data_IF_759034461136
#
_entry.id   IF_759034461136
#
_cell.length_a   1.000
_cell.length_b   1.000
_cell.length_c   1.000
_cell.angle_alpha   90.00
_cell.angle_beta   90.00
_cell.angle_gamma   90.00
#
_symmetry.space_group_name_H-M   'P 1'
#
loop_
_entity.id
_entity.type
_entity.pdbx_description
1 polymer ?
#
# COMPACT_ATOMS: atom_id res chain seq x y z
N UNK A 1 -8.95 -8.85 18.50
CA UNK A 1 -8.20 -8.10 17.86
C UNK A 1 -9.06 -8.17 16.54
N UNK A 2 -9.27 -6.73 15.98
CA UNK A 2 -9.78 -6.53 14.73
C UNK A 2 -8.85 -6.03 14.10
N UNK A 3 -9.06 -7.75 12.91
CA UNK A 3 -8.71 -7.93 11.44
C UNK A 3 -9.03 -6.65 10.74
N UNK A 4 -8.27 -6.04 10.49
CA UNK A 4 -8.47 -4.65 9.17
C UNK A 4 -7.87 -5.14 7.75
N UNK A 5 -9.68 -5.03 7.14
CA UNK A 5 -9.32 -5.65 5.47
C UNK A 5 -8.62 -4.70 4.89
N UNK A 6 -7.85 -5.49 3.74
CA UNK A 6 -6.78 -5.01 3.11
C UNK A 6 -7.59 -4.06 2.34
N UNK A 7 -7.17 -2.75 1.70
CA UNK A 7 -7.61 -1.67 0.84
C UNK A 7 -7.43 -2.37 -0.65
N UNK A 8 -5.98 -3.29 -0.95
CA UNK A 8 -5.83 -3.41 -2.38
C UNK A 8 -6.68 -4.90 -2.31
N UNK A 9 -7.23 -5.55 -1.87
CA UNK A 9 -8.42 -6.51 -1.88
C UNK A 9 -9.08 -6.86 -1.36
N UNK A 10 -10.02 -7.31 -1.73
CA UNK A 10 -11.43 -8.09 -1.09
C UNK A 10 -11.17 -8.78 0.18
N UNK A 11 -10.14 -9.98 -0.06
CA UNK A 11 -9.60 -11.60 0.38
C UNK A 11 -9.11 -11.58 1.61
N UNK A 12 -8.10 -10.01 1.19
CA UNK A 12 -6.86 -9.99 2.46
C UNK A 12 -7.51 -9.47 3.70
N UNK A 13 -6.78 -9.79 4.69
CA UNK A 13 -6.43 -8.85 6.12
C UNK A 13 -4.90 -8.33 5.98
N UNK A 14 -4.96 -7.14 6.80
CA UNK A 14 -3.53 -6.59 6.91
C UNK A 14 -3.13 -6.64 8.69
N UNK A 15 -2.26 -6.73 8.75
CA UNK A 15 -1.85 -6.59 10.52
C UNK A 15 -1.71 -5.33 10.93
N UNK A 16 -1.82 -5.64 12.19
CA UNK A 16 -2.03 -3.97 12.60
C UNK A 16 -0.34 -3.11 12.49
N UNK A 17 -0.31 -2.15 12.03
CA UNK A 17 0.72 -1.31 11.28
C UNK A 17 1.47 -1.22 9.97
N UNK A 18 0.63 -2.19 9.09
CA UNK A 18 0.61 -2.54 8.02
C UNK A 18 0.12 -1.68 7.02
N UNK A 19 -0.08 -1.12 5.87
CA UNK A 19 -0.79 -0.74 4.66
C UNK A 19 -1.48 -2.00 4.07
N UNK A 20 -0.59 -2.97 4.05
CA UNK A 20 -1.40 -3.73 2.79
C UNK A 20 -1.20 -5.09 3.60
N UNK A 21 -1.96 -6.35 2.79
CA UNK A 21 -1.63 -7.66 3.41
C UNK A 21 -0.65 -8.02 2.90
N UNK A 22 -0.15 -9.27 3.17
CA UNK A 22 1.35 -9.43 2.33
C UNK A 22 1.11 -10.01 0.85
N UNK A 23 -0.12 -10.61 0.60
CA UNK A 23 -0.17 -10.78 -0.69
C UNK A 23 0.38 -9.29 -1.48
N UNK A 24 -0.71 -8.47 -1.32
CA UNK A 24 -1.07 -7.14 -1.90
C UNK A 24 0.38 -6.17 -2.11
N UNK A 25 1.02 -6.03 -1.02
CA UNK A 25 2.20 -5.61 -0.72
C UNK A 25 3.49 -6.56 -1.64
N UNK A 26 3.39 -7.55 -1.58
CA UNK A 26 4.01 -8.12 -2.94
C UNK A 26 3.77 -8.20 -4.42
N UNK A 27 2.37 -7.90 -4.34
CA UNK A 27 2.45 -7.66 -5.80
C UNK A 27 2.88 -5.74 -6.45
N UNK A 28 2.82 -5.50 -5.56
CA UNK A 28 3.43 -3.80 -5.56
C UNK A 28 4.88 -3.89 -6.15
N UNK A 29 5.38 -2.96 -7.29
CA UNK A 29 6.45 -2.74 -8.03
C UNK A 29 7.59 -2.50 -6.56
N UNK A 30 8.73 -3.05 -6.85
CA UNK A 30 10.43 -3.28 -5.96
C UNK A 30 10.00 -1.85 -5.86
N UNK A 31 10.19 -0.47 -7.15
CA UNK A 31 10.34 0.72 -6.35
C UNK A 31 9.46 1.66 -5.30
N UNK A 32 7.46 1.04 -5.51
CA UNK A 32 7.24 1.62 -4.98
C UNK A 32 7.18 1.23 -3.70
N UNK A 33 7.34 -0.33 -3.14
CA UNK A 33 7.72 -0.39 -1.67
C UNK A 33 9.23 0.07 -1.46
N UNK A 34 10.18 0.40 -2.24
CA UNK A 34 11.36 1.19 -1.37
C UNK A 34 10.78 2.56 -1.01
N UNK A 35 10.14 3.29 -1.31
CA UNK A 35 9.31 4.07 -1.25
C UNK A 35 8.98 4.47 -0.25
N UNK A 36 7.75 3.27 0.11
CA UNK A 36 6.93 3.24 1.24
C UNK A 36 7.34 2.57 2.25
N UNK A 37 8.76 2.44 2.19
CA UNK A 37 9.22 1.61 3.20
C UNK A 37 10.51 2.75 4.17
N UNK A 38 10.46 3.80 3.52
CA UNK A 38 11.46 5.16 3.55
C UNK A 38 10.38 5.48 4.67
N UNK A 39 11.10 5.99 5.80
CA UNK A 39 10.80 6.19 6.68
C UNK A 39 11.00 8.36 7.00
N UNK A 40 10.59 9.36 6.37
CA UNK A 40 10.64 10.24 6.32
C UNK A 40 9.49 11.27 6.28
N UNK A 41 9.71 12.30 6.60
CA UNK A 41 8.51 13.54 6.01
C UNK A 41 7.65 13.34 5.43
N UNK A 42 8.03 12.55 4.28
CA UNK A 42 6.66 12.76 3.01
C UNK A 42 5.93 11.03 3.29
N UNK A 43 6.69 10.15 4.17
CA UNK A 43 6.04 8.98 4.06
C UNK A 43 4.33 8.98 3.92
N UNK A 44 3.32 10.05 4.54
CA UNK A 44 2.45 9.89 4.56
C UNK A 44 1.84 10.32 3.16
N UNK A 45 2.60 10.82 2.49
CA UNK A 45 2.21 11.62 1.62
C UNK A 45 1.84 10.23 0.72
N UNK A 46 3.31 9.61 0.47
CA UNK A 46 3.49 8.39 -0.36
C UNK A 46 2.14 7.52 0.22
N UNK A 47 1.79 6.78 1.45
CA UNK A 47 0.84 6.41 2.00
C UNK A 47 -0.94 6.93 0.95
N UNK A 48 -1.05 8.11 1.53
CA UNK A 48 -2.17 8.98 0.69
C UNK A 48 -1.54 8.48 -0.92
N UNK A 49 -1.16 8.28 -1.29
CA UNK A 49 -1.12 8.14 -3.24
C UNK A 49 -1.41 6.93 -3.39
N UNK A 50 -0.69 5.95 -2.53
CA UNK A 50 -0.93 4.60 -2.35
C UNK A 50 -2.54 4.36 -2.48
N UNK A 51 -3.27 4.97 -1.26
CA UNK A 51 -4.36 4.99 -1.04
C UNK A 51 -5.44 5.13 -2.59
N UNK A 52 -5.00 6.48 -3.09
CA UNK A 52 -5.75 7.38 -3.79
C UNK A 52 -5.79 6.31 -5.08
N UNK A 53 -4.74 6.00 -5.39
CA UNK A 53 -4.33 5.43 -6.72
C UNK A 53 -5.28 3.51 -5.84
N UNK A 54 -5.32 3.21 -4.93
CA UNK A 54 -6.52 1.82 -5.14
C UNK A 54 -7.69 2.13 -4.97
N UNK A 55 -7.93 3.46 -4.50
CA UNK A 55 -9.00 4.12 -4.55
C UNK A 55 -9.70 3.93 -5.69
N UNK A 56 -8.90 4.63 -7.04
CA UNK A 56 -9.19 5.11 -8.13
C UNK A 56 -9.03 3.58 -9.00
N UNK A 57 -8.93 2.38 -8.61
CA UNK A 57 -8.72 1.13 -9.15
C UNK A 57 -7.76 0.79 -9.94
N UNK A 58 -6.99 1.27 -9.91
CA UNK A 58 -5.19 1.47 -9.93
C UNK A 58 -4.83 -0.06 -9.87
N UNK A 59 -4.58 -1.11 -10.34
CA UNK A 59 -3.98 -2.46 -9.76
C UNK A 59 -2.41 -2.10 -9.35
N UNK A 60 -2.44 -3.35 -8.50
CA UNK A 60 -1.37 -2.76 -7.01
C UNK A 60 -0.09 -3.38 -8.45
N UNK A 61 0.35 -3.76 -9.11
CA UNK A 61 1.30 -4.05 -10.19
C UNK A 61 1.73 -2.65 -10.94
N UNK A 62 0.77 -2.01 -10.93
CA UNK A 62 0.78 -0.31 -11.44
C UNK A 62 1.13 0.45 -11.02
N UNK A 63 0.92 0.47 -9.66
CA UNK A 63 1.06 1.64 -8.87
C UNK A 63 2.50 2.15 -8.55
N UNK A 64 2.56 3.61 -8.71
CA UNK A 64 3.71 4.04 -8.62
C UNK A 64 3.90 5.29 -7.63
N UNK A 65 4.96 5.11 -6.90
CA UNK A 65 4.28 6.07 -5.78
C UNK A 65 5.61 7.34 -6.04
N UNK A 66 5.53 8.44 -5.60
CA UNK A 66 6.38 9.67 -5.88
C UNK A 66 7.41 9.73 -4.96
N UNK A 67 8.52 10.09 -4.66
CA UNK A 67 9.37 10.88 -3.60
C UNK A 67 9.33 12.03 -2.65
#
# INVERSE_FOLDING_TARGET
MAHTRCPGCPSGVKGPGKYLCFGCWNTLPTAARRLLNRRDSRAMARLRELYDQITTGVPLHEIEVSP
#
